data_IF_914021127464
#
_entry.id   IF_914021127464
#
_cell.length_a   1.000
_cell.length_b   1.000
_cell.length_c   1.000
_cell.angle_alpha   90.00
_cell.angle_beta   90.00
_cell.angle_gamma   90.00
#
_symmetry.space_group_name_H-M   'P 1'
#
loop_
_entity.id
_entity.type
_entity.pdbx_description
1 polymer ?
#
# COMPACT_ATOMS: atom_id res chain seq x y z
N UNK A 1 2.82 -6.75 19.16
CA UNK A 1 3.90 -7.40 17.96
C UNK A 1 2.99 -7.80 17.21
N UNK A 2 2.78 -9.28 17.39
CA UNK A 2 2.06 -10.39 16.40
C UNK A 2 1.29 -9.48 15.45
N UNK A 3 -0.12 -8.65 16.02
CA UNK A 3 -1.33 -8.42 15.75
C UNK A 3 -1.08 -7.33 14.77
N UNK A 4 -0.13 -6.26 14.61
CA UNK A 4 0.30 -5.40 14.19
C UNK A 4 1.12 -5.56 12.64
N UNK A 5 1.85 -6.64 13.27
CA UNK A 5 2.52 -7.11 11.56
C UNK A 5 1.29 -8.42 10.64
N UNK A 6 0.92 -8.90 11.40
CA UNK A 6 -0.39 -9.51 10.22
C UNK A 6 -0.94 -8.93 10.03
N UNK A 7 -1.65 -7.40 10.68
CA UNK A 7 -2.75 -6.28 10.10
C UNK A 7 -1.41 -5.54 9.02
N UNK A 8 -0.15 -5.37 9.32
CA UNK A 8 0.25 -4.68 8.05
C UNK A 8 0.41 -6.01 6.73
N UNK A 9 0.32 -7.02 7.27
CA UNK A 9 0.71 -7.74 6.06
C UNK A 9 -0.80 -7.90 5.32
N UNK A 10 -1.57 -7.72 5.77
CA UNK A 10 -3.07 -8.21 4.83
C UNK A 10 -3.25 -6.66 4.57
N UNK A 11 -3.32 -5.64 5.34
CA UNK A 11 -3.75 -4.30 4.57
C UNK A 11 -2.53 -4.12 3.54
N UNK A 12 -1.38 -4.47 3.25
CA UNK A 12 -0.41 -4.56 2.04
C UNK A 12 -1.33 -5.53 1.11
N UNK A 13 -1.69 -6.31 1.35
CA UNK A 13 -2.14 -7.56 0.45
C UNK A 13 -3.28 -7.08 -0.55
N UNK A 14 -3.94 -6.55 0.52
CA UNK A 14 -5.27 -5.77 0.20
C UNK A 14 -5.49 -4.30 -0.62
N UNK A 15 -4.21 -3.89 -0.26
CA UNK A 15 -3.71 -2.65 -1.29
C UNK A 15 -2.98 -2.81 -2.61
N UNK A 16 -2.14 -3.68 -2.59
CA UNK A 16 -1.61 -4.10 -4.07
C UNK A 16 -2.50 -5.40 -5.10
N UNK A 17 -3.43 -5.83 -4.38
CA UNK A 17 -4.06 -6.80 -5.07
C UNK A 17 -4.96 -5.68 -5.55
N UNK A 18 -6.33 -4.57 -4.90
CA UNK A 18 -7.44 -4.06 -4.86
C UNK A 18 -6.26 -2.90 -6.02
N UNK A 19 -5.00 -2.33 -6.46
CA UNK A 19 -4.49 -1.65 -7.88
C UNK A 19 -4.40 -2.62 -9.05
N UNK A 20 -3.78 -3.88 -8.57
CA UNK A 20 -4.26 -4.96 -9.63
C UNK A 20 -5.42 -5.12 -10.28
N UNK A 21 -6.46 -5.52 -9.57
CA UNK A 21 -7.59 -5.54 -9.93
C UNK A 21 -7.99 -4.07 -10.29
N UNK A 22 -7.88 -3.35 -10.83
CA UNK A 22 -8.15 -2.00 -11.47
C UNK A 22 -8.16 -1.91 -12.56
N UNK A 23 -7.16 -2.49 -13.52
CA UNK A 23 -6.94 -3.30 -14.70
C UNK A 23 -8.32 -4.02 -15.47
N UNK A 24 -8.36 -5.13 -14.47
CA UNK A 24 -9.24 -6.54 -14.82
C UNK A 24 -11.01 -5.85 -14.65
N UNK A 25 -11.14 -4.76 -14.10
CA UNK A 25 -12.23 -4.19 -14.54
C UNK A 25 -13.13 -3.81 -15.89
N UNK A 26 -12.24 -3.51 -16.84
CA UNK A 26 -12.86 -3.88 -18.01
C UNK A 26 -13.65 -5.22 -18.42
N UNK A 27 -12.86 -5.92 -18.17
CA UNK A 27 -12.96 -7.54 -18.25
C UNK A 27 -13.58 -8.03 -17.46
N UNK A 28 -13.76 -7.65 -16.10
CA UNK A 28 -15.08 -8.09 -15.35
C UNK A 28 -16.29 -7.94 -15.33
N UNK A 29 -16.19 -6.67 -16.27
CA UNK A 29 -17.78 -5.81 -16.53
C UNK A 29 -18.19 -6.91 -17.55
N UNK A 30 -17.12 -7.12 -18.52
CA UNK A 30 -17.49 -7.86 -19.55
C UNK A 30 -18.34 -9.59 -19.77
N UNK A 31 -17.37 -10.04 -18.65
CA UNK A 31 -17.54 -11.12 -17.78
C UNK A 31 -18.95 -11.49 -16.62
N UNK A 32 -18.96 -10.50 -16.42
CA UNK A 32 -20.35 -10.06 -15.35
C UNK A 32 -19.95 -10.45 -13.71
N UNK A 33 -18.55 -10.60 -13.01
CA UNK A 33 -17.38 -10.62 -12.03
C UNK A 33 -17.96 -9.66 -11.20
N UNK A 34 -17.84 -9.61 -10.08
CA UNK A 34 -17.55 -8.76 -9.29
C UNK A 34 -16.79 -8.42 -7.98
N UNK A 35 -15.72 -8.23 -8.68
CA UNK A 35 -14.21 -7.75 -8.26
C UNK A 35 -14.21 -6.31 -7.30
N UNK A 36 -13.56 -6.59 -6.44
CA UNK A 36 -13.32 -5.60 -5.23
C UNK A 36 -12.97 -4.07 -5.47
N UNK A 37 -12.25 -3.61 -7.03
CA UNK A 37 -12.19 -2.54 -7.27
C UNK A 37 -13.74 -2.19 -7.94
N UNK A 38 -14.73 -3.22 -8.29
CA UNK A 38 -15.87 -2.37 -8.32
C UNK A 38 -16.99 -2.02 -7.06
N UNK A 39 -16.69 -2.65 -5.98
CA UNK A 39 -17.53 -2.79 -4.48
C UNK A 39 -16.77 -1.36 -4.36
N UNK A 40 -15.29 -0.63 -4.29
CA UNK A 40 -14.49 0.66 -4.19
C UNK A 40 -15.56 1.63 -5.00
N UNK A 41 -15.76 1.18 -6.76
CA UNK A 41 -15.85 2.27 -7.36
C UNK A 41 -15.12 3.60 -7.23
N UNK A 42 -15.81 4.61 -7.36
CA UNK A 42 -14.80 5.53 -7.62
C UNK A 42 -14.08 5.75 -6.47
N UNK A 43 -13.98 5.17 -5.45
CA UNK A 43 -13.44 5.56 -4.08
C UNK A 43 -12.10 4.08 -4.32
N UNK A 44 -12.13 3.30 -5.45
CA UNK A 44 -11.40 2.49 -5.49
C UNK A 44 -9.40 2.94 -5.22
N UNK A 45 -9.26 4.20 -5.85
CA UNK A 45 -8.05 4.77 -5.08
C UNK A 45 -7.87 5.53 -3.87
N UNK A 46 -8.77 5.99 -3.23
CA UNK A 46 -9.01 6.39 -1.80
C UNK A 46 -9.10 5.00 -0.85
N UNK A 47 -9.42 4.04 -0.87
CA UNK A 47 -9.45 2.67 -0.44
C UNK A 47 -8.29 2.17 -0.80
N UNK A 48 -7.22 1.91 -1.80
CA UNK A 48 -5.85 1.51 -1.93
C UNK A 48 -4.69 2.32 -0.91
N UNK A 49 -5.11 3.62 -0.87
CA UNK A 49 -4.38 4.83 -0.13
C UNK A 49 -4.74 4.57 1.47
N UNK A 50 -5.57 4.46 1.97
CA UNK A 50 -6.46 4.27 3.30
C UNK A 50 -5.51 2.62 3.63
N UNK A 51 -5.30 2.04 2.89
CA UNK A 51 -4.85 0.44 3.18
C UNK A 51 -3.45 0.80 3.36
N UNK A 52 -2.85 1.26 2.35
CA UNK A 52 -1.50 1.77 2.84
C UNK A 52 -0.99 2.54 3.41
N UNK A 53 -1.89 3.78 4.43
CA UNK A 53 -1.55 3.98 5.87
C UNK A 53 -1.94 2.95 6.69
N UNK A 54 -2.96 2.30 6.51
CA UNK A 54 -3.06 1.41 7.89
C UNK A 54 -2.28 0.41 7.79
N UNK A 55 -1.40 -0.16 6.77
CA UNK A 55 -0.22 -0.47 7.05
C UNK A 55 0.85 -0.04 7.36
N UNK A 56 1.45 1.09 6.92
CA UNK A 56 2.53 1.79 7.53
C UNK A 56 2.00 2.63 9.19
N UNK A 57 1.03 2.52 9.64
CA UNK A 57 0.47 2.59 10.90
C UNK A 57 0.99 1.39 11.60
N UNK A 58 0.62 0.26 11.30
CA UNK A 58 0.93 -0.77 11.83
C UNK A 58 2.58 -1.11 12.17
N UNK A 59 2.94 -0.87 10.73
CA UNK A 59 4.65 -0.73 10.84
C UNK A 59 4.72 0.37 11.58
N UNK A 60 4.58 1.37 12.00
CA UNK A 60 4.80 2.24 12.88
C UNK A 60 4.84 1.93 14.41
N UNK A 61 3.53 1.83 14.90
CA UNK A 61 3.40 1.13 16.15
C UNK A 61 4.56 -0.61 16.50
N UNK A 62 4.87 -1.30 15.28
CA UNK A 62 6.03 -2.40 15.42
C UNK A 62 7.20 -1.37 15.57
N UNK A 63 7.71 -1.19 15.05
CA UNK A 63 8.96 0.38 15.34
C UNK A 63 8.80 0.55 16.75
N UNK A 64 8.10 1.46 17.04
CA UNK A 64 7.75 1.87 18.43
C UNK A 64 7.73 0.59 19.50
N UNK A 65 6.99 -0.51 19.77
CA UNK A 65 7.69 -1.43 20.35
C UNK A 65 8.15 -2.22 20.69
N UNK A 66 9.26 -2.63 19.10
CA UNK A 66 10.54 -3.26 18.92
C UNK A 66 11.57 -1.83 19.73
N UNK A 67 11.51 -0.49 20.01
CA UNK A 67 12.11 0.50 20.41
C UNK A 67 13.49 0.53 19.03
N UNK A 68 12.85 0.69 17.85
CA UNK A 68 13.60 0.87 16.42
C UNK A 68 13.85 2.51 16.35
N UNK A 69 15.31 2.39 16.13
CA UNK A 69 15.75 4.26 16.28
C UNK A 69 14.96 5.28 15.32
N UNK A 70 15.30 6.03 15.27
CA UNK A 70 15.51 7.38 14.03
C UNK A 70 15.45 6.72 12.29
N UNK A 71 16.56 5.92 12.24
CA UNK A 71 16.56 5.15 10.49
C UNK A 71 15.27 4.57 10.68
N UNK A 72 14.63 3.85 11.16
CA UNK A 72 13.35 3.06 10.91
C UNK A 72 12.36 4.08 10.62
N UNK A 73 11.96 5.33 11.52
CA UNK A 73 11.14 5.98 11.25
C UNK A 73 10.82 7.14 10.14
N UNK A 74 12.56 6.92 9.43
CA UNK A 74 12.69 7.84 8.27
C UNK A 74 12.22 6.85 6.81
N UNK A 75 12.44 5.53 7.26
CA UNK A 75 11.94 4.64 6.41
C UNK A 75 10.71 4.50 5.94
N UNK A 76 9.62 4.40 7.50
CA UNK A 76 7.99 5.15 7.46
C UNK A 76 7.96 6.38 6.68
N UNK A 77 8.41 7.09 6.90
CA UNK A 77 8.19 8.34 6.57
C UNK A 77 8.53 8.64 4.95
N UNK A 78 9.41 7.82 4.26
CA UNK A 78 9.75 7.78 2.89
C UNK A 78 8.60 7.08 2.23
N UNK A 79 8.23 5.78 2.77
CA UNK A 79 7.20 5.08 2.29
C UNK A 79 5.76 5.58 2.37
N UNK A 80 5.63 6.26 3.30
CA UNK A 80 4.86 7.16 3.23
C UNK A 80 4.61 8.51 2.32
N UNK A 81 5.69 8.94 2.27
CA UNK A 81 5.84 10.49 0.68
C UNK A 81 5.55 9.11 0.08
N UNK A 82 5.98 8.32 -0.46
CA UNK A 82 5.67 7.54 -1.88
C UNK A 82 4.52 7.05 -1.91
N UNK A 83 3.94 6.40 -0.98
CA UNK A 83 2.46 6.41 -1.20
C UNK A 83 1.56 7.88 -1.34
N UNK A 84 1.50 8.87 -0.97
CA UNK A 84 1.37 10.28 -1.16
C UNK A 84 0.98 10.20 -2.63
N UNK A 85 2.65 10.28 -3.32
CA UNK A 85 2.66 10.42 -4.29
C UNK A 85 1.97 9.46 -5.40
N UNK A 86 2.02 8.36 -5.08
CA UNK A 86 1.27 7.18 -6.06
C UNK A 86 0.09 7.48 -5.62
N UNK A 87 -0.85 8.09 -4.91
CA UNK A 87 -2.08 8.52 -4.61
C UNK A 87 -2.50 9.78 -5.87
N UNK A 88 -1.78 10.46 -5.70
CA UNK A 88 -1.55 11.92 -6.38
C UNK A 88 -1.82 11.37 -8.14
N UNK A 89 -0.47 10.31 -8.41
CA UNK A 89 -0.79 10.17 -9.90
C UNK A 89 -1.82 9.02 -10.35
N UNK A 90 -2.41 7.95 -9.31
CA UNK A 90 -3.31 7.31 -9.68
C UNK A 90 -4.44 8.43 -9.82
N UNK A 91 -5.05 8.83 -9.06
CA UNK A 91 -5.86 10.08 -9.22
C UNK A 91 -6.04 11.25 -10.23
N UNK A 92 -4.46 11.51 -10.75
CA UNK A 92 -4.32 11.94 -12.43
C UNK A 92 -4.49 11.33 -13.45
N UNK A 93 -4.77 10.05 -13.32
CA UNK A 93 -4.64 9.23 -14.38
C UNK A 93 -3.28 9.40 -15.08
N UNK A 94 -1.81 9.48 -14.80
CA UNK A 94 -0.74 9.44 -14.84
C UNK A 94 0.16 8.28 -14.56
N UNK A 95 -0.15 7.15 -13.84
CA UNK A 95 0.22 5.80 -13.74
C UNK A 95 -1.15 4.71 -13.91
N UNK A 96 -0.76 3.79 -14.23
CA UNK A 96 -1.95 2.65 -14.18
C UNK A 96 -1.73 2.33 -12.86
N UNK A 97 -2.68 1.01 -12.67
CA UNK A 97 -2.96 0.10 -11.73
C UNK A 97 -2.05 -1.04 -11.43
N UNK A 98 -1.60 -1.42 -12.17
CA UNK A 98 -0.19 -2.09 -12.85
C UNK A 98 1.34 -1.40 -12.39
N UNK A 99 1.01 -0.62 -12.76
CA UNK A 99 2.55 0.67 -12.66
C UNK A 99 2.58 0.89 -11.19
N UNK A 100 1.59 0.80 -10.54
CA UNK A 100 1.43 1.40 -9.00
C UNK A 100 1.53 -0.12 -8.41
N UNK A 101 1.14 -1.05 -8.93
CA UNK A 101 1.44 -2.61 -8.14
C UNK A 101 2.97 -2.84 -8.18
N UNK A 102 3.58 -2.44 -9.48
CA UNK A 102 5.03 -3.35 -9.56
C UNK A 102 6.04 -2.10 -8.68
N UNK A 103 5.31 -0.72 -8.41
CA UNK A 103 5.91 -0.16 -7.70
C UNK A 103 6.04 -0.55 -5.95
N UNK A 104 5.35 -1.26 -5.49
CA UNK A 104 4.98 -2.01 -4.40
C UNK A 104 6.68 -2.68 -3.24
N UNK A 105 6.95 -3.01 -4.76
CA UNK A 105 8.00 -3.92 -4.25
C UNK A 105 9.06 -3.07 -3.81
N UNK A 106 8.91 -2.15 -3.67
CA UNK A 106 10.34 -0.94 -3.40
C UNK A 106 10.17 -0.43 -2.13
N UNK A 107 8.65 -0.65 -1.66
CA UNK A 107 8.68 -0.53 -0.04
C UNK A 107 9.29 -1.28 0.70
N UNK A 108 9.61 -2.79 0.44
CA UNK A 108 9.90 -3.59 1.16
C UNK A 108 11.81 -3.23 1.32
N UNK A 109 12.25 -3.18 0.12
CA UNK A 109 14.08 -2.62 0.86
C UNK A 109 14.11 -1.31 1.43
N UNK A 110 12.84 -0.58 1.70
CA UNK A 110 12.99 0.72 2.20
C UNK A 110 13.18 0.38 3.48
N UNK A 111 11.92 0.31 4.14
CA UNK A 111 11.36 -0.78 5.39
C UNK A 111 12.76 -1.48 5.78
N UNK A 112 13.63 -2.70 4.65
CA UNK A 112 14.23 -3.55 5.19
C UNK A 112 15.67 -2.59 5.97
N UNK A 113 16.59 -1.61 4.96
CA UNK A 113 17.21 -0.72 5.18
C UNK A 113 17.27 0.17 6.43
N UNK A 114 15.76 0.36 6.68
CA UNK A 114 15.87 1.09 7.64
C UNK A 114 15.90 0.47 9.36
N UNK A 115 15.48 -0.55 9.31
CA UNK A 115 15.50 -1.48 10.13
C UNK A 115 16.75 -2.38 10.39
N UNK A 116 17.58 -2.22 8.99
CA UNK A 116 19.02 -2.72 9.17
C UNK A 116 19.70 -1.71 9.98
N UNK A 117 19.24 -0.38 9.68
CA UNK A 117 20.39 0.43 10.34
C UNK A 117 19.91 1.25 11.88
N UNK A 118 18.77 0.62 12.24
CA UNK A 118 18.15 0.85 13.92
C UNK A 118 18.52 -0.12 14.87
#
# INVERSE_FOLDING_TARGET
MAFWLVGATVLWALAYDTAYAMEDVSDDVRIGLHSTARLWGRWVVEGIFLCELGMLFCLFEVGQLAGLGFPYMIAVGLSWSFFCWQYVCLKRNMLSGFAIFMQHQWVGPVMWLGLLLS
#
